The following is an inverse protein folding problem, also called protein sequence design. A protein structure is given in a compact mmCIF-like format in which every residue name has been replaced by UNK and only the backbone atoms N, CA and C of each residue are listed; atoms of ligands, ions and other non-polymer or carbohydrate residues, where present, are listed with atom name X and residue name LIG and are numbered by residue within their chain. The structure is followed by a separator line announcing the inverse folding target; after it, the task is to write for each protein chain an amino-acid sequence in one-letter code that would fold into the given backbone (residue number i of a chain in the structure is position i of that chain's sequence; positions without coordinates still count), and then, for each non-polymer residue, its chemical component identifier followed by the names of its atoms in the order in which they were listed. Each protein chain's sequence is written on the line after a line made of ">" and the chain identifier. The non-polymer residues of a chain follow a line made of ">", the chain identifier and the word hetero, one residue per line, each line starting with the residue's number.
data_IF_433887243508
#
_entry.id   IF_433887243508
#
_cell.length_a   1.000
_cell.length_b   1.000
_cell.length_c   1.000
_cell.angle_alpha   90.00
_cell.angle_beta   90.00
_cell.angle_gamma   90.00
#
_symmetry.space_group_name_H-M   'P 1'
#
loop_
_entity.id
_entity.type
_entity.pdbx_description
1 polymer ?
#
# COMPACT_ATOMS: atom_id res chain seq x y z
N UNK A 1 -47.03 12.11 -11.04
CA UNK A 1 -45.78 11.87 -10.92
C UNK A 1 -45.14 12.62 -12.04
N UNK A 2 -44.71 13.56 -12.10
CA UNK A 2 -43.94 14.91 -13.37
C UNK A 2 -42.96 14.28 -13.20
N UNK A 3 -42.33 14.07 -14.56
CA UNK A 3 -41.15 14.06 -15.25
C UNK A 3 -39.63 14.91 -14.28
N UNK A 4 -39.70 15.62 -14.37
CA UNK A 4 -38.98 16.35 -13.37
C UNK A 4 -38.74 15.13 -11.80
N UNK A 5 -39.68 14.84 -11.57
CA UNK A 5 -39.38 14.16 -9.75
C UNK A 5 -38.54 12.80 -9.48
N UNK A 6 -38.69 12.70 -11.06
CA UNK A 6 -37.90 10.87 -11.17
C UNK A 6 -36.70 11.38 -11.66
N UNK A 7 -36.34 12.18 -12.45
CA UNK A 7 -34.49 12.51 -12.58
C UNK A 7 -34.05 12.94 -11.12
N UNK A 8 -34.75 14.01 -9.93
CA UNK A 8 -34.47 14.44 -8.87
C UNK A 8 -33.91 12.87 -8.32
N UNK A 9 -34.54 11.75 -7.89
CA UNK A 9 -34.79 10.73 -7.51
C UNK A 9 -33.69 9.66 -7.91
N UNK A 10 -33.54 9.65 -9.12
CA UNK A 10 -32.47 9.31 -10.05
C UNK A 10 -30.89 9.87 -9.34
N UNK A 11 -30.86 11.03 -9.78
CA UNK A 11 -29.51 11.83 -8.91
C UNK A 11 -29.58 11.36 -7.47
N UNK A 12 -30.19 11.41 -6.37
CA UNK A 12 -30.21 10.98 -5.17
C UNK A 12 -29.38 9.92 -5.30
N UNK A 13 -29.81 9.04 -5.59
CA UNK A 13 -29.53 7.52 -6.03
C UNK A 13 -27.64 6.97 -6.15
N UNK A 14 -27.80 7.84 -7.56
CA UNK A 14 -26.44 8.13 -7.90
C UNK A 14 -25.52 8.51 -7.15
N UNK A 15 -25.55 9.63 -6.09
CA UNK A 15 -24.62 9.78 -5.73
C UNK A 15 -24.52 9.85 -4.49
N UNK A 16 -25.41 8.70 -3.88
CA UNK A 16 -25.42 8.31 -2.43
C UNK A 16 -24.25 6.36 -2.89
N UNK A 17 -24.64 6.48 -4.12
CA UNK A 17 -24.08 5.07 -4.25
C UNK A 17 -22.54 5.47 -4.54
N UNK A 18 -21.58 6.61 -4.83
CA UNK A 18 -20.51 6.93 -5.21
C UNK A 18 -19.57 7.49 -3.72
N UNK A 19 -20.31 8.12 -3.01
CA UNK A 19 -20.07 8.22 -1.48
C UNK A 19 -20.12 6.80 -1.22
N UNK A 20 -20.40 5.93 -1.04
CA UNK A 20 -20.46 4.27 -0.42
C UNK A 20 -19.21 3.87 -0.61
N UNK A 21 -18.92 4.08 -2.30
CA UNK A 21 -17.70 3.45 -2.72
C UNK A 21 -16.13 4.21 -2.03
N UNK A 22 -16.62 5.65 -1.96
CA UNK A 22 -15.14 6.08 -1.23
C UNK A 22 -15.02 5.99 -0.24
N UNK A 23 -16.03 5.52 1.28
CA UNK A 23 -16.07 5.65 2.42
C UNK A 23 -15.34 4.01 2.52
N UNK A 24 -15.73 2.87 1.73
CA UNK A 24 -15.11 1.80 2.08
C UNK A 24 -13.87 1.44 1.19
N UNK A 25 -13.46 2.26 0.14
CA UNK A 25 -12.25 2.65 -0.26
C UNK A 25 -11.28 2.96 1.47
N UNK A 26 -11.90 4.28 1.57
CA UNK A 26 -10.91 4.67 2.57
C UNK A 26 -10.42 3.91 3.96
N UNK A 27 -12.03 2.98 4.29
CA UNK A 27 -11.56 2.25 5.24
C UNK A 27 -10.70 1.10 4.98
N UNK A 28 -10.99 0.26 4.09
CA UNK A 28 -9.67 -0.71 3.49
C UNK A 28 -8.55 0.11 3.36
N UNK A 29 -8.01 1.20 2.85
CA UNK A 29 -7.08 1.54 3.31
C UNK A 29 -6.60 1.58 4.72
N UNK A 30 -7.00 2.29 5.54
CA UNK A 30 -6.69 2.49 6.97
C UNK A 30 -6.45 0.88 7.50
N UNK A 31 -7.69 -0.11 7.56
CA UNK A 31 -7.34 -1.73 8.34
C UNK A 31 -6.17 -2.17 7.02
N UNK A 32 -5.74 -2.14 5.90
CA UNK A 32 -3.81 -2.61 5.15
C UNK A 32 -3.34 -1.41 6.23
N UNK A 33 -3.37 -0.82 6.65
CA UNK A 33 -2.02 0.30 7.37
C UNK A 33 -1.98 -0.66 8.80
N UNK A 34 -3.30 -0.05 9.20
CA UNK A 34 -3.72 -0.59 10.72
C UNK A 34 -2.95 -1.84 11.11
N UNK A 35 -3.21 -2.97 9.99
CA UNK A 35 -2.47 -4.08 9.81
C UNK A 35 -1.09 -4.48 9.48
N UNK A 36 -0.68 -3.72 8.85
CA UNK A 36 0.78 -3.50 9.10
C UNK A 36 2.00 -3.23 10.16
N UNK A 37 0.58 -1.95 10.45
CA UNK A 37 1.17 -1.51 12.17
C UNK A 37 1.42 -2.62 13.51
N UNK A 38 0.73 -3.78 12.95
CA UNK A 38 0.53 -4.63 14.07
C UNK A 38 1.89 -5.39 14.31
N UNK A 39 2.45 -5.75 13.06
CA UNK A 39 3.66 -5.73 13.00
C UNK A 39 5.30 -5.63 13.09
N UNK A 40 5.26 -3.86 13.18
CA UNK A 40 6.38 -3.36 13.66
C UNK A 40 6.77 -3.66 14.87
N UNK A 41 8.76 -4.06 14.45
CA UNK A 41 9.10 -4.95 15.68
C UNK A 41 9.26 -6.25 15.29
N UNK A 42 8.51 -6.86 14.37
CA UNK A 42 8.75 -8.07 14.00
C UNK A 42 10.07 -8.84 13.50
N UNK A 43 10.77 -9.65 13.61
CA UNK A 43 11.97 -9.59 13.00
C UNK A 43 11.83 -9.83 11.30
N UNK A 44 13.10 -9.55 10.87
CA UNK A 44 12.96 -10.13 9.18
C UNK A 44 13.48 -11.41 9.10
N UNK A 45 12.78 -12.44 7.98
CA UNK A 45 12.78 -13.31 7.94
C UNK A 45 12.85 -13.86 7.01
N UNK A 46 13.65 -14.36 5.86
CA UNK A 46 13.11 -14.53 4.37
C UNK A 46 11.91 -15.93 3.98
N UNK A 47 10.68 -15.47 3.37
CA UNK A 47 10.23 -16.52 3.22
C UNK A 47 8.96 -16.49 4.28
N UNK A 48 9.25 -15.25 5.25
CA UNK A 48 8.43 -15.53 6.58
C UNK A 48 6.98 -14.88 6.32
N UNK A 49 6.02 -15.15 7.30
CA UNK A 49 4.74 -14.47 6.86
C UNK A 49 4.15 -14.72 8.29
N UNK A 50 4.83 -14.45 9.49
CA UNK A 50 3.62 -14.15 10.56
C UNK A 50 4.79 -13.01 11.36
N UNK A 51 4.53 -13.30 12.90
CA UNK A 51 5.13 -12.42 13.98
C UNK A 51 6.40 -12.89 14.18
N UNK A 52 6.76 -14.13 14.13
CA UNK A 52 7.69 -14.65 14.44
C UNK A 52 9.19 -14.93 13.83
N UNK A 53 8.38 -13.89 12.39
CA UNK A 53 9.94 -13.50 11.30
C UNK A 53 8.79 -13.25 10.33
N UNK A 54 9.01 -12.22 9.35
CA UNK A 54 8.15 -11.57 8.18
C UNK A 54 9.23 -11.17 7.11
N UNK A 55 8.57 -11.41 5.87
CA UNK A 55 9.65 -10.82 4.74
C UNK A 55 8.34 -9.26 4.31
N UNK A 56 9.37 -8.59 3.56
CA UNK A 56 8.42 -7.52 2.75
C UNK A 56 7.52 -8.20 2.01
N UNK A 57 7.50 -8.60 1.18
CA UNK A 57 5.97 -9.04 0.29
C UNK A 57 5.11 -9.83 1.32
N UNK A 58 5.69 -10.95 2.32
CA UNK A 58 4.59 -11.66 3.29
C UNK A 58 3.99 -10.51 4.11
N UNK A 59 4.36 -9.37 5.24
CA UNK A 59 4.03 -8.11 5.31
C UNK A 59 2.83 -7.84 4.44
N UNK A 60 2.51 -7.68 3.34
CA UNK A 60 1.77 -6.67 2.56
C UNK A 60 1.10 -8.24 2.57
N UNK A 61 1.20 -9.25 1.85
CA UNK A 61 0.19 -10.63 2.36
C UNK A 61 -0.88 -10.30 3.26
N UNK A 62 -0.10 -10.14 4.46
CA UNK A 62 -0.87 -10.11 6.00
C UNK A 62 -1.91 -9.14 5.80
N UNK A 63 -0.96 -7.93 5.85
CA UNK A 63 -1.66 -6.38 5.59
C UNK A 63 -3.11 -6.48 4.84
N UNK A 64 -3.01 -7.13 3.71
CA UNK A 64 -4.28 -7.32 2.45
C UNK A 64 -5.17 -8.35 2.86
N UNK A 65 -5.14 -9.25 3.40
CA UNK A 65 -5.52 -10.25 4.30
C UNK A 65 -7.03 -9.44 5.31
N UNK A 66 -6.50 -8.48 6.40
CA UNK A 66 -7.10 -7.87 7.23
C UNK A 66 -8.86 -8.02 6.64
N UNK A 67 -8.33 -7.34 4.71
CA UNK A 67 -9.48 -6.87 4.04
C UNK A 67 -10.10 -7.74 3.31
N UNK A 68 -9.73 -9.30 3.55
CA UNK A 68 -10.11 -10.21 2.43
C UNK A 68 -9.44 -9.91 1.47
N UNK A 69 -8.43 -9.26 1.26
CA UNK A 69 -7.91 -9.24 -0.33
C UNK A 69 -7.22 -9.92 -0.07
N UNK A 70 -6.57 -11.08 -1.12
CA UNK A 70 -5.50 -11.91 -1.30
C UNK A 70 -4.50 -11.51 -2.59
N UNK A 71 -3.48 -11.02 -1.82
CA UNK A 71 -2.31 -10.75 -2.82
C UNK A 71 -1.41 -11.53 -3.44
N UNK A 72 -0.31 -11.81 -3.98
CA UNK A 72 0.74 -12.67 -4.73
C UNK A 72 1.66 -12.77 -3.53
N UNK A 73 2.34 -13.71 -3.29
CA UNK A 73 3.56 -13.68 -2.26
C UNK A 73 5.08 -13.13 -2.53
N UNK A 74 4.73 -12.79 -3.95
CA UNK A 74 6.45 -12.61 -4.09
C UNK A 74 6.24 -10.95 -4.66
N UNK A 75 7.83 -10.43 -4.26
CA UNK A 75 7.65 -8.73 -4.77
C UNK A 75 7.73 -9.05 -6.32
N UNK A 76 8.07 -9.78 -6.86
CA UNK A 76 7.92 -9.80 -8.79
C UNK A 76 6.78 -9.81 -8.88
N UNK A 77 6.16 -10.81 -8.50
CA UNK A 77 4.44 -10.68 -8.72
C UNK A 77 3.66 -9.41 -8.21
N UNK A 78 3.62 -9.05 -7.34
CA UNK A 78 3.13 -7.44 -6.38
C UNK A 78 3.24 -6.46 -7.27
N UNK A 79 4.73 -6.52 -7.95
CA UNK A 79 4.79 -5.02 -8.85
C UNK A 79 3.51 -5.30 -10.25
N UNK A 80 3.54 -6.25 -10.67
CA UNK A 80 1.76 -6.24 -11.34
C UNK A 80 0.36 -5.58 -11.04
N UNK A 81 0.51 -5.73 -9.86
CA UNK A 81 -0.52 -5.01 -9.24
C UNK A 81 -0.98 -3.71 -9.64
N UNK A 82 -2.22 -3.17 -9.72
CA UNK A 82 -2.92 -2.17 -9.79
C UNK A 82 -2.05 -1.25 -10.98
N UNK A 83 -2.04 -0.18 -10.67
CA UNK A 83 -1.63 1.17 -11.43
C UNK A 83 -0.66 2.11 -11.36
N UNK A 84 0.26 2.42 -12.18
CA UNK A 84 1.63 2.89 -11.66
C UNK A 84 1.43 4.34 -11.18
N UNK A 85 1.95 4.75 -10.70
CA UNK A 85 1.95 6.14 -9.66
C UNK A 85 2.86 6.99 -9.77
N UNK A 86 3.46 8.12 -9.95
CA UNK A 86 4.32 9.41 -9.79
C UNK A 86 4.37 9.60 -8.35
N UNK A 87 5.44 9.61 -8.06
CA UNK A 87 6.30 9.72 -6.30
C UNK A 87 4.94 10.75 -6.22
N UNK A 88 5.13 12.22 -6.66
CA UNK A 88 4.50 13.76 -6.50
C UNK A 88 2.76 12.99 -6.50
N UNK A 89 2.36 11.73 -7.21
CA UNK A 89 0.82 11.03 -6.78
C UNK A 89 0.66 10.40 -6.13
N UNK A 90 1.53 9.51 -5.06
CA UNK A 90 1.53 8.91 -4.18
C UNK A 90 0.23 9.33 -3.07
N UNK A 91 0.17 8.33 -2.60
CA UNK A 91 -1.38 8.37 -1.78
C UNK A 91 -0.51 7.39 -0.35
N UNK A 92 -1.78 7.42 0.31
CA UNK A 92 -1.88 6.29 1.31
C UNK A 92 -2.99 4.90 0.81
N UNK A 93 -1.94 3.62 1.27
CA UNK A 93 -2.36 2.42 0.55
C UNK A 93 -1.51 2.29 -0.94
N UNK A 94 -0.57 3.15 -1.54
CA UNK A 94 0.67 2.82 -2.46
C UNK A 94 1.24 1.80 -2.30
N UNK A 95 1.75 0.97 -2.62
CA UNK A 95 3.40 -0.22 -2.77
C UNK A 95 4.50 0.87 -3.61
N UNK A 96 5.18 0.64 -3.00
CA UNK A 96 6.62 1.61 -3.00
C UNK A 96 7.57 0.25 -3.74
N UNK A 97 8.54 -0.28 -4.58
CA UNK A 97 9.25 -0.91 -4.71
C UNK A 97 10.58 -0.38 -5.39
N UNK A 98 11.52 -1.01 -4.37
CA UNK A 98 13.06 -1.08 -4.40
C UNK A 98 13.57 -1.50 -5.37
N UNK A 99 15.07 -1.02 -5.40
CA UNK A 99 16.22 -2.08 -6.28
C UNK A 99 17.38 -1.58 -4.99
N UNK A 100 17.40 -3.04 -4.15
CA UNK A 100 18.43 -3.06 -3.01
C UNK A 100 19.40 -3.85 -3.77
N UNK A 101 20.75 -3.72 -3.83
CA UNK A 101 21.77 -4.78 -4.41
C UNK A 101 22.59 -4.22 -5.73
N UNK A 102 23.03 -5.06 -6.05
CA UNK A 102 23.92 -4.57 -7.25
C UNK A 102 23.23 -4.31 -8.98
N UNK A 103 22.07 -5.18 -9.19
CA UNK A 103 21.42 -4.65 -9.85
C UNK A 103 20.74 -3.41 -9.57
N UNK A 104 20.31 -1.98 -10.12
CA UNK A 104 19.23 -1.13 -10.62
C UNK A 104 18.19 -1.83 -11.21
N UNK A 105 17.81 -2.82 -11.93
CA UNK A 105 16.61 -3.16 -12.34
C UNK A 105 15.53 -4.00 -11.80
N UNK A 106 16.65 -4.71 -11.24
CA UNK A 106 15.43 -6.03 -10.04
C UNK A 106 15.07 -5.29 -9.39
N UNK A 107 14.05 -5.38 -8.86
CA UNK A 107 12.99 -5.32 -7.78
C UNK A 107 13.53 -6.20 -6.79
N UNK A 108 13.81 -5.69 -5.73
CA UNK A 108 13.87 -6.88 -4.46
C UNK A 108 13.52 -6.42 -3.30
N UNK A 109 12.86 -5.83 -2.88
CA UNK A 109 11.68 -4.88 -1.96
C UNK A 109 10.42 -3.87 -1.86
N UNK A 110 9.56 -4.30 -1.17
CA UNK A 110 8.57 -3.99 -1.47
C UNK A 110 7.86 -2.90 0.50
N UNK A 111 7.50 -2.02 0.15
CA UNK A 111 6.60 -1.18 1.12
C UNK A 111 5.32 -0.90 1.29
N UNK A 112 4.83 -0.79 1.96
CA UNK A 112 3.33 0.00 2.03
C UNK A 112 3.78 1.43 2.44
N UNK A 113 2.59 2.20 1.84
CA UNK A 113 2.88 3.62 2.19
C UNK A 113 1.96 3.76 3.28
N UNK A 114 2.16 4.07 4.07
CA UNK A 114 1.21 4.42 5.68
C UNK A 114 0.31 5.96 5.66
N UNK A 115 2.15 7.12 5.35
CA UNK A 115 1.66 8.42 5.59
C UNK A 115 1.54 9.14 4.13
N UNK A 116 0.92 10.47 4.01
CA UNK A 116 1.32 11.26 2.88
C UNK A 116 0.41 12.62 3.77
N UNK A 117 1.17 13.36 4.12
CA UNK A 117 0.56 14.31 5.03
C UNK A 117 1.40 15.55 3.59
N UNK A 118 1.86 15.46 3.41
CA UNK A 118 2.81 16.32 2.14
C UNK A 118 3.77 15.91 1.34
N UNK A 119 4.04 16.46 0.10
CA UNK A 119 5.74 15.93 -0.37
C UNK A 119 6.65 15.63 0.47
N UNK A 120 7.18 15.77 1.78
CA UNK A 120 8.13 16.27 2.34
C UNK A 120 8.10 15.22 3.58
N UNK A 121 7.28 14.87 3.68
CA UNK A 121 6.27 14.04 4.82
C UNK A 121 5.83 12.61 4.47
N UNK A 122 6.22 11.27 3.84
CA UNK A 122 5.83 10.46 3.15
C UNK A 122 6.54 9.41 3.90
N UNK A 123 5.70 8.58 4.68
CA UNK A 123 6.20 7.68 5.42
C UNK A 123 5.46 6.05 4.65
N UNK A 124 6.41 4.95 5.08
CA UNK A 124 6.32 3.57 4.54
C UNK A 124 6.90 2.58 5.58
N UNK A 125 5.57 2.03 5.54
CA UNK A 125 6.10 0.34 6.51
C UNK A 125 6.65 -0.68 5.54
N UNK A 126 7.62 -0.89 6.10
CA UNK A 126 8.24 -2.17 5.65
C UNK A 126 9.17 -2.81 6.42
N UNK A 127 9.43 -4.68 6.12
CA UNK A 127 10.40 -5.09 6.48
C UNK A 127 11.29 -4.97 6.47
N UNK A 128 12.53 -4.48 7.26
CA UNK A 128 13.51 -4.05 6.93
C UNK A 128 14.61 -5.49 7.24
N UNK A 129 15.96 -6.14 6.72
CA UNK A 129 16.60 -7.23 6.67
C UNK A 129 17.19 -6.64 8.14
N UNK A 130 17.70 -5.58 8.55
CA UNK A 130 18.33 -5.47 9.56
C UNK A 130 18.03 -4.91 10.99
N UNK A 131 16.84 -4.67 10.71
CA UNK A 131 15.91 -4.20 11.78
C UNK A 131 13.99 -4.76 11.77
N UNK A 132 14.11 -5.75 11.32
CA UNK A 132 12.90 -6.07 11.20
C UNK A 132 11.95 -5.04 10.78
N UNK A 133 10.44 -5.14 11.07
CA UNK A 133 9.68 -4.24 10.25
C UNK A 133 9.45 -3.10 10.77
N UNK A 134 9.91 -1.78 10.26
CA UNK A 134 9.07 -0.59 10.45
C UNK A 134 8.88 0.53 9.57
N UNK A 135 8.43 1.53 10.20
CA UNK A 135 7.39 2.99 9.72
C UNK A 135 9.11 3.59 9.41
N UNK A 136 9.16 3.81 8.02
CA UNK A 136 10.37 4.88 8.00
C UNK A 136 9.76 5.66 6.96
N UNK A 137 10.77 7.40 6.90
CA UNK A 137 10.24 8.04 5.91
C UNK A 137 10.98 8.05 4.70
N UNK A 138 10.33 8.11 3.10
CA UNK A 138 10.55 7.68 1.94
C UNK A 138 11.43 8.44 1.48
N UNK A 139 11.22 10.16 1.59
CA UNK A 139 11.78 11.31 1.00
C UNK A 139 13.64 11.07 1.80
N UNK A 140 13.76 10.19 2.06
CA UNK A 140 15.36 9.81 2.63
C UNK A 140 16.36 9.61 0.92
N UNK A 141 17.07 10.04 0.82
CA UNK A 141 17.95 9.89 -0.45
C UNK A 141 18.17 8.31 -0.65
N UNK A 142 18.36 7.63 0.84
CA UNK A 142 19.02 6.06 0.81
C UNK A 142 17.89 5.49 -0.13
N UNK A 143 16.64 5.78 0.17
CA UNK A 143 15.24 5.32 -0.17
C UNK A 143 14.86 5.68 -1.97
N UNK A 144 14.83 6.64 -1.97
CA UNK A 144 14.52 8.02 -3.25
C UNK A 144 14.94 7.17 -3.95
N UNK A 145 16.57 7.26 -4.30
CA UNK A 145 17.30 6.65 -5.74
C UNK A 145 16.87 5.72 -5.83
N UNK A 146 16.14 4.57 -4.74
CA UNK A 146 16.21 3.21 -5.50
C UNK A 146 14.52 2.71 -5.73
N UNK A 147 13.94 3.85 -5.64
CA UNK A 147 12.32 3.35 -5.90
C UNK A 147 12.53 2.98 -7.39
N UNK A 148 11.30 2.18 -7.73
CA UNK A 148 11.63 2.02 -9.56
C UNK A 148 10.13 1.97 -9.82
N UNK A 149 9.18 1.46 -9.18
CA UNK A 149 8.06 1.89 -9.39
C UNK A 149 6.95 2.22 -8.30
N UNK A 150 5.91 2.72 -8.17
CA UNK A 150 5.05 2.56 -6.84
C UNK A 150 3.21 2.39 -8.03
N UNK A 151 2.83 1.87 -6.96
CA UNK A 151 1.82 1.06 -7.85
C UNK A 151 0.37 1.29 -6.88
N UNK A 152 -0.68 1.83 -7.33
CA UNK A 152 -1.94 1.58 -6.82
C UNK A 152 -2.88 0.57 -6.64
N UNK A 153 -3.10 -0.01 -5.83
CA UNK A 153 -4.23 -1.42 -5.81
C UNK A 153 -5.41 -0.87 -5.72
N UNK A 154 -6.01 0.46 -4.77
CA UNK A 154 -7.12 0.53 -4.49
C UNK A 154 -7.87 1.30 -5.46
#
# INVERSE_FOLDING_TARGET
>A
MTKNSLYIILCIFLSSCISQKSITKKNNINSVIGEARTYIGTPYKWGGNDKLGIDCSGLLVRSFESIGMKIPRTTGQQIELGKKVSLKKTKKGDLVFFAFGKSKRKVTHVGLISNNNNPTDIDFIHASSSRGVVETQLIKEYYIKRIRKIKRVF
#
